data_IF_114187191889
#
_entry.id   IF_114187191889
#
_cell.length_a   1.000
_cell.length_b   1.000
_cell.length_c   1.000
_cell.angle_alpha   90.00
_cell.angle_beta   90.00
_cell.angle_gamma   90.00
#
_symmetry.space_group_name_H-M   'P 1'
#
loop_
_entity.id
_entity.type
_entity.pdbx_description
1 polymer ?
#
# COMPACT_ATOMS: atom_id res chain seq x y z
N UNK A 1 3.47 6.41 14.89
CA UNK A 1 2.29 6.51 14.45
C UNK A 1 2.37 5.45 13.25
N UNK A 2 1.34 4.73 12.71
CA UNK A 2 0.79 3.87 11.41
C UNK A 2 1.51 4.30 10.35
N UNK A 3 1.21 5.19 9.75
CA UNK A 3 1.42 6.12 8.42
C UNK A 3 2.84 6.67 8.22
N UNK A 4 3.34 6.57 9.70
CA UNK A 4 5.11 6.25 9.31
C UNK A 4 5.56 5.00 9.23
N UNK A 5 4.94 4.55 9.91
CA UNK A 5 5.95 2.67 9.37
C UNK A 5 5.79 2.17 8.05
N UNK A 6 4.54 2.72 7.49
CA UNK A 6 3.83 2.50 6.01
C UNK A 6 5.52 3.49 5.48
N UNK A 7 5.35 4.88 5.25
CA UNK A 7 6.35 5.37 4.71
C UNK A 7 7.77 4.79 4.89
N UNK A 8 8.12 4.87 6.10
CA UNK A 8 9.60 4.02 6.33
C UNK A 8 10.22 2.75 5.56
N UNK A 9 9.23 1.97 5.54
CA UNK A 9 8.77 0.88 4.79
C UNK A 9 8.96 0.98 3.54
N UNK A 10 8.46 1.90 2.63
CA UNK A 10 8.49 2.54 1.31
C UNK A 10 9.64 2.56 0.70
N UNK A 11 10.59 3.36 1.55
CA UNK A 11 11.87 4.02 1.50
C UNK A 11 12.63 3.23 1.64
N UNK A 12 12.45 1.88 2.44
CA UNK A 12 13.18 0.73 2.76
C UNK A 12 13.52 -0.29 1.03
N UNK A 13 12.53 -0.27 0.81
CA UNK A 13 12.35 -0.89 -0.49
C UNK A 13 12.99 -0.39 -1.47
N UNK A 14 12.98 1.18 -1.60
CA UNK A 14 13.26 1.62 -2.77
C UNK A 14 13.44 3.28 -2.63
N UNK A 15 15.05 3.43 -3.04
CA UNK A 15 15.56 4.63 -2.51
C UNK A 15 15.08 5.95 -3.68
N UNK A 16 14.55 6.15 -4.53
CA UNK A 16 14.23 7.00 -5.54
C UNK A 16 12.62 6.86 -5.51
N UNK A 17 11.77 6.30 -4.78
CA UNK A 17 10.71 6.78 -4.63
C UNK A 17 9.85 8.14 -4.58
N UNK A 18 9.33 8.78 -4.99
CA UNK A 18 8.61 10.38 -5.24
C UNK A 18 7.51 10.41 -3.99
N UNK A 19 8.00 11.08 -3.11
CA UNK A 19 6.93 11.41 -1.55
C UNK A 19 5.79 12.45 -2.95
N UNK A 20 4.58 12.74 -2.60
CA UNK A 20 3.55 12.94 -3.42
C UNK A 20 2.32 13.36 -2.33
N UNK A 21 1.59 13.99 -2.62
CA UNK A 21 0.05 14.60 -2.04
C UNK A 21 -0.91 13.93 -3.52
N UNK A 22 -1.65 13.22 -3.49
CA UNK A 22 -2.94 13.16 -4.50
C UNK A 22 -3.65 12.93 -3.81
N UNK A 23 -5.30 13.12 -4.21
CA UNK A 23 -6.20 13.10 -3.98
C UNK A 23 -6.40 13.31 -2.17
N UNK A 24 -5.78 14.73 -1.75
CA UNK A 24 -5.65 14.25 -0.41
C UNK A 24 -5.08 13.32 0.40
N UNK A 25 -4.19 12.51 -0.11
CA UNK A 25 -3.65 11.79 0.49
C UNK A 25 -2.00 11.49 0.17
N UNK A 26 -1.38 11.19 1.66
CA UNK A 26 0.01 10.82 0.67
C UNK A 26 0.32 9.61 0.28
N UNK A 27 1.08 10.02 -0.92
CA UNK A 27 0.95 8.80 -1.58
C UNK A 27 2.69 8.58 -2.22
N UNK A 28 3.06 8.01 -2.57
CA UNK A 28 4.43 7.41 -3.54
C UNK A 28 4.29 7.35 -5.01
N UNK A 29 5.16 7.64 -5.98
CA UNK A 29 5.65 7.49 -7.45
C UNK A 29 7.00 6.92 -7.19
N UNK A 30 6.97 5.81 -8.58
CA UNK A 30 8.41 5.75 -8.99
C UNK A 30 8.18 5.04 -10.16
N UNK A 31 9.32 5.77 -11.41
CA UNK A 31 9.44 6.17 -12.54
C UNK A 31 8.41 7.04 -13.18
N UNK A 32 8.06 7.94 -12.32
CA UNK A 32 6.74 8.41 -13.08
C UNK A 32 5.23 7.78 -13.22
N UNK A 33 5.37 6.78 -12.15
CA UNK A 33 4.04 5.80 -12.12
C UNK A 33 3.80 5.81 -10.63
N UNK A 34 2.41 5.85 -10.76
CA UNK A 34 1.80 5.38 -9.26
C UNK A 34 2.04 4.34 -8.42
N UNK A 35 3.08 4.24 -7.05
CA UNK A 35 3.46 3.45 -6.45
C UNK A 35 2.61 3.11 -5.65
N UNK A 36 1.55 3.41 -4.66
CA UNK A 36 1.21 3.12 -3.57
C UNK A 36 0.24 4.70 -2.52
N UNK A 37 -1.16 4.48 -2.30
CA UNK A 37 -1.72 5.48 -1.66
C UNK A 37 -2.04 5.42 -0.16
N UNK A 38 -2.11 5.78 0.36
CA UNK A 38 -2.84 5.71 2.39
C UNK A 38 -3.09 6.65 2.59
N UNK A 39 -4.16 6.61 3.14
CA UNK A 39 -4.38 7.24 4.74
C UNK A 39 -5.18 6.76 5.15
N UNK A 40 -5.08 7.43 6.50
CA UNK A 40 -5.78 7.18 8.14
C UNK A 40 -7.46 7.41 8.01
N UNK A 41 -8.35 6.82 8.45
CA UNK A 41 -9.57 6.71 8.62
C UNK A 41 -9.64 6.43 9.97
N UNK A 42 -11.12 7.06 10.87
CA UNK A 42 -11.74 6.54 12.22
C UNK A 42 -11.43 5.38 12.57
N UNK A 43 -11.31 4.37 11.66
CA UNK A 43 -11.36 2.79 12.28
C UNK A 43 -10.41 2.21 11.89
N UNK A 44 -9.36 2.41 10.68
CA UNK A 44 -8.69 2.03 9.94
C UNK A 44 -7.82 2.81 9.00
N UNK A 45 -6.88 2.02 8.37
CA UNK A 45 -5.76 2.44 7.27
C UNK A 45 -6.21 2.10 6.08
N UNK A 46 -6.76 3.03 5.15
CA UNK A 46 -7.05 2.34 3.75
C UNK A 46 -5.52 2.48 3.36
N UNK A 47 -5.71 1.38 2.39
CA UNK A 47 -4.56 1.30 1.58
C UNK A 47 -4.48 0.92 -0.08
N UNK A 48 -3.96 1.39 -0.85
CA UNK A 48 -4.27 1.75 -2.39
C UNK A 48 -3.17 1.47 -2.76
N UNK A 49 -2.55 0.00 -3.15
CA UNK A 49 -1.57 -0.57 -4.45
C UNK A 49 -2.25 -0.75 -5.74
N UNK A 50 -2.81 0.02 -6.11
CA UNK A 50 -3.74 -0.24 -7.56
C UNK A 50 -4.61 -1.15 -7.82
N UNK A 51 -5.19 -1.40 -8.61
CA UNK A 51 -5.90 -3.01 -8.91
C UNK A 51 -5.75 -4.41 -8.87
N UNK A 52 -4.48 -4.16 -10.10
CA UNK A 52 -3.38 -5.40 -10.34
C UNK A 52 -3.05 -5.76 -9.15
N UNK A 53 -1.83 -5.07 -8.01
CA UNK A 53 -1.65 -5.83 -7.02
C UNK A 53 -2.89 -6.10 -6.03
N UNK A 54 -4.38 -5.12 -6.05
CA UNK A 54 -4.98 -5.90 -5.13
C UNK A 54 -5.28 -6.84 -5.75
N UNK A 55 -5.78 -7.10 -6.51
CA UNK A 55 -5.87 -8.19 -7.35
C UNK A 55 -5.22 -9.57 -7.11
N UNK A 56 -3.56 -9.39 -7.48
CA UNK A 56 -2.93 -10.45 -6.79
C UNK A 56 -2.98 -10.83 -5.46
N UNK A 57 -3.23 -10.09 -4.85
CA UNK A 57 -3.39 -10.46 -2.87
C UNK A 57 -4.83 -10.42 -2.07
N UNK A 58 -5.84 -10.58 -3.10
CA UNK A 58 -7.00 -10.99 -2.49
C UNK A 58 -6.96 -12.43 -1.96
N UNK A 59 -6.80 -13.30 -1.82
CA UNK A 59 -6.17 -14.31 -1.32
C UNK A 59 -6.13 -13.64 0.12
N UNK A 60 -4.46 -12.98 0.18
CA UNK A 60 -4.17 -12.70 1.68
C UNK A 60 -5.20 -12.05 2.28
N UNK A 61 -6.16 -11.25 1.56
CA UNK A 61 -6.85 -10.53 2.52
C UNK A 61 -7.98 -11.30 3.12
N UNK A 62 -8.63 -12.00 2.40
CA UNK A 62 -9.39 -13.09 2.24
C UNK A 62 -9.20 -13.79 3.72
N UNK A 63 -7.96 -14.77 3.80
CA UNK A 63 -7.45 -15.51 4.72
C UNK A 63 -7.52 -14.53 6.35
N UNK A 64 -6.95 -13.33 5.59
CA UNK A 64 -6.98 -12.59 6.83
C UNK A 64 -8.31 -11.83 7.15
N UNK A 65 -9.14 -11.75 6.73
CA UNK A 65 -10.42 -11.23 6.68
C UNK A 65 -10.53 -10.01 6.92
N UNK A 66 -9.63 -8.94 6.15
CA UNK A 66 -9.76 -7.88 5.74
C UNK A 66 -10.42 -7.52 4.98
N UNK A 67 -11.19 -6.54 4.94
CA UNK A 67 -12.22 -5.42 4.05
C UNK A 67 -11.36 -5.17 2.73
N UNK A 68 -11.93 -4.90 1.41
CA UNK A 68 -11.17 -5.02 0.59
C UNK A 68 -12.21 -4.77 -0.66
N UNK A 69 -12.01 -4.12 -1.47
CA UNK A 69 -12.43 -3.96 -2.71
C UNK A 69 -11.49 -3.77 -3.95
N UNK A 70 -12.43 -3.26 -5.35
CA UNK A 70 -11.22 -3.14 -6.45
C UNK A 70 -10.08 -2.29 -6.69
N UNK A 71 -10.52 -1.37 -5.37
CA UNK A 71 -9.46 -0.03 -5.41
C UNK A 71 -8.60 0.34 -4.11
N UNK A 72 -8.87 -0.67 -2.94
CA UNK A 72 -8.63 -0.56 -1.34
C UNK A 72 -8.28 -1.96 -0.83
N UNK A 73 -8.27 -2.15 0.27
CA UNK A 73 -7.56 -2.90 1.35
C UNK A 73 -7.33 -2.11 2.85
N UNK A 74 -8.36 -2.26 3.90
CA UNK A 74 -8.54 -1.57 4.93
C UNK A 74 -7.83 -1.98 6.20
N UNK A 75 -7.02 -2.15 6.61
CA UNK A 75 -6.39 -2.63 7.71
C UNK A 75 -6.99 -1.54 9.61
N UNK A 76 -7.56 -2.69 10.01
CA UNK A 76 -8.01 -2.00 11.37
C UNK A 76 -7.27 -1.39 12.02
N UNK A 77 -7.68 -0.10 12.68
CA UNK A 77 -6.85 0.29 13.67
C UNK A 77 -6.26 -0.18 14.85
N UNK A 78 -7.22 -1.17 15.62
CA UNK A 78 -6.68 -1.39 16.80
C UNK A 78 -5.92 -2.44 16.18
N UNK A 79 -5.66 -3.75 15.29
CA UNK A 79 -4.83 -3.92 14.83
C UNK A 79 -3.45 -3.82 14.75
N UNK A 80 -2.52 -5.02 15.10
CA UNK A 80 -1.50 -4.53 14.42
C UNK A 80 -1.01 -4.49 12.69
N UNK A 81 -0.53 -3.59 11.98
CA UNK A 81 -0.31 -3.28 10.42
C UNK A 81 0.57 -4.35 9.71
N UNK A 82 -0.20 -5.23 9.06
CA UNK A 82 0.95 -6.17 8.64
C UNK A 82 1.69 -6.11 7.59
N UNK A 83 2.80 -5.13 7.98
CA UNK A 83 4.17 -4.74 7.17
C UNK A 83 4.38 -5.62 6.15
N UNK A 84 4.49 -6.73 7.03
CA UNK A 84 5.01 -7.70 5.57
C UNK A 84 4.44 -8.20 4.40
N UNK A 85 3.08 -7.46 4.61
CA UNK A 85 2.22 -8.32 3.39
C UNK A 85 2.04 -6.73 2.88
N UNK A 86 2.46 -5.35 3.35
CA UNK A 86 2.52 -4.13 2.55
C UNK A 86 3.57 -4.24 2.02
N UNK A 87 4.59 -4.54 2.43
CA UNK A 87 6.06 -4.87 1.62
C UNK A 87 5.80 -5.49 0.53
N UNK A 88 5.54 -6.63 0.46
CA UNK A 88 5.22 -7.91 -0.93
C UNK A 88 4.30 -6.47 -1.97
N UNK A 89 3.28 -6.26 -1.31
CA UNK A 89 2.51 -5.31 -2.21
C UNK A 89 3.28 -4.10 -2.73
N UNK A 90 3.91 -3.23 -2.23
CA UNK A 90 4.93 -2.72 -2.89
C UNK A 90 5.88 -3.54 -3.56
N UNK A 91 6.64 -4.37 -3.56
CA UNK A 91 7.64 -4.96 -4.30
C UNK A 91 6.82 -5.37 -5.66
N UNK A 92 6.05 -6.44 -5.37
CA UNK A 92 4.84 -6.63 -6.63
C UNK A 92 4.76 -5.22 -7.75
N UNK A 93 4.65 -4.34 -6.97
CA UNK A 93 3.78 -2.81 -7.69
C UNK A 93 5.16 -2.23 -8.53
N UNK A 94 6.30 -1.95 -7.79
CA UNK A 94 7.89 -1.88 -8.45
C UNK A 94 7.98 -2.96 -9.48
N UNK A 95 8.08 -4.20 -9.08
CA UNK A 95 8.21 -4.95 -10.21
C UNK A 95 7.16 -5.25 -11.77
N UNK A 96 6.19 -4.32 -11.26
CA UNK A 96 4.63 -4.38 -12.61
C UNK A 96 5.31 -2.97 -12.88
N UNK A 97 5.83 -1.99 -12.28
CA UNK A 97 6.73 -0.80 -12.87
C UNK A 97 8.44 -1.13 -13.37
N UNK A 98 8.71 -2.00 -13.36
CA UNK A 98 9.76 -2.04 -13.96
C UNK A 98 9.91 -3.27 -15.18
N UNK A 99 9.35 -3.91 -15.26
CA UNK A 99 8.47 -4.75 -16.25
C UNK A 99 8.90 -6.04 -16.23
N UNK A 100 9.09 -6.48 -14.96
CA UNK A 100 9.49 -8.07 -14.56
C UNK A 100 8.99 -8.95 -13.48
#
# INVERSE_FOLDING_TARGET
MKLKAIRDMVHLQISNAEECISYQMPAFKYKNKPLIYFAAYKNHIGFYPLPETLKKFEKDFTERKYSFSKGAVQFPLEEQLPLALIEKMVQFRIAEIDGI
#
